data_IF_730548004422
#
_entry.id   IF_730548004422
#
_cell.length_a   1.000
_cell.length_b   1.000
_cell.length_c   1.000
_cell.angle_alpha   90.00
_cell.angle_beta   90.00
_cell.angle_gamma   90.00
#
_symmetry.space_group_name_H-M   'P 1'
#
loop_
_entity.id
_entity.type
_entity.pdbx_description
1 polymer ?
#
# COMPACT_ATOMS: atom_id res chain seq x y z
N UNK A 1 17.27 9.08 0.48
CA UNK A 1 15.86 9.55 0.25
C UNK A 1 15.42 10.39 1.14
N UNK A 2 14.86 11.35 0.75
CA UNK A 2 14.42 12.92 1.82
C UNK A 2 12.91 11.52 2.31
N UNK A 3 12.52 11.77 4.02
CA UNK A 3 11.22 11.42 4.32
C UNK A 3 10.43 11.28 3.23
N UNK A 4 9.54 9.99 3.64
CA UNK A 4 8.51 9.96 2.94
C UNK A 4 7.20 9.57 3.75
N UNK A 5 6.06 9.55 3.84
CA UNK A 5 4.69 9.81 4.76
C UNK A 5 3.63 9.08 3.43
N UNK A 6 3.32 7.30 3.97
CA UNK A 6 2.47 6.89 3.57
C UNK A 6 1.29 6.01 3.94
N UNK A 7 -0.06 6.60 4.20
CA UNK A 7 -1.22 6.21 4.59
C UNK A 7 -1.87 4.95 3.34
N UNK A 8 -2.04 4.10 4.19
CA UNK A 8 -2.48 2.65 3.43
C UNK A 8 -4.18 2.72 4.00
N UNK A 9 -4.83 3.02 3.41
CA UNK A 9 -6.46 2.76 4.15
C UNK A 9 -7.57 1.76 3.48
N UNK A 10 -8.82 1.39 4.08
CA UNK A 10 -9.33 0.25 3.42
C UNK A 10 -10.26 -0.19 4.75
N UNK A 11 -10.87 -1.67 4.19
CA UNK A 11 -11.73 -1.84 5.04
C UNK A 11 -10.99 -3.23 5.78
N UNK A 12 -11.21 -3.92 6.99
CA UNK A 12 -10.96 -5.18 7.71
C UNK A 12 -10.85 -6.12 6.40
N UNK A 13 -9.85 -7.28 6.48
CA UNK A 13 -10.10 -8.11 5.65
C UNK A 13 -9.27 -7.52 4.23
N UNK A 14 -8.95 -6.41 4.11
CA UNK A 14 -8.03 -6.18 2.61
C UNK A 14 -6.68 -6.08 2.84
N UNK A 15 -6.55 -7.04 3.68
CA UNK A 15 -4.88 -6.84 4.36
C UNK A 15 -4.01 -5.16 4.00
N UNK A 16 -4.62 -4.66 4.53
CA UNK A 16 -3.71 -2.94 4.85
C UNK A 16 -3.21 -3.13 5.87
N UNK A 17 -3.01 -3.78 7.13
CA UNK A 17 -2.22 -4.17 8.01
C UNK A 17 -0.86 -4.72 7.57
N UNK A 18 -1.10 -6.09 6.99
CA UNK A 18 -0.31 -6.51 6.34
C UNK A 18 0.80 -5.77 6.05
N UNK A 19 0.20 -5.25 4.65
CA UNK A 19 0.66 -4.77 3.51
C UNK A 19 1.45 -3.27 3.91
N UNK A 20 1.31 -2.75 5.07
CA UNK A 20 2.22 -1.61 6.01
C UNK A 20 3.35 -2.43 6.54
N UNK A 21 3.19 -3.68 6.99
CA UNK A 21 3.92 -4.07 8.29
C UNK A 21 5.48 -4.80 6.94
N UNK A 22 4.77 -5.05 6.02
CA UNK A 22 5.23 -5.63 5.22
C UNK A 22 6.69 -4.86 4.50
N UNK A 23 6.03 -3.27 4.47
CA UNK A 23 6.89 -2.27 3.41
C UNK A 23 7.65 -1.95 4.82
N UNK A 24 7.16 -1.48 5.87
CA UNK A 24 8.18 -1.23 7.12
C UNK A 24 9.63 -1.92 7.21
N UNK A 25 9.09 -3.45 7.13
CA UNK A 25 10.02 -4.16 7.30
C UNK A 25 10.84 -4.28 6.28
N UNK A 26 10.48 -4.10 4.82
CA UNK A 26 11.44 -4.16 3.55
C UNK A 26 12.43 -3.14 3.56
N UNK A 27 11.66 -1.62 4.03
CA UNK A 27 12.42 -0.81 4.44
C UNK A 27 13.97 -0.93 5.43
N UNK A 28 13.06 -1.51 6.56
CA UNK A 28 14.28 -1.12 7.85
C UNK A 28 15.03 -2.70 8.32
N UNK A 29 14.82 -3.99 7.59
CA UNK A 29 15.17 -5.03 7.63
C UNK A 29 16.51 -5.25 6.35
N UNK A 30 15.54 -5.00 5.66
CA UNK A 30 17.01 -5.33 4.12
C UNK A 30 17.43 -3.74 3.57
N UNK A 31 16.76 -3.16 3.00
CA UNK A 31 16.92 -1.86 2.84
C UNK A 31 17.99 -1.07 3.53
N UNK A 32 17.70 -1.09 5.00
CA UNK A 32 18.48 -0.57 5.98
C UNK A 32 18.34 0.81 6.16
N UNK A 33 16.80 1.25 5.51
CA UNK A 33 16.40 2.77 5.89
C UNK A 33 15.59 2.63 7.09
N UNK A 34 15.45 3.90 8.30
CA UNK A 34 14.51 3.90 9.11
C UNK A 34 13.03 3.92 8.91
N UNK A 35 12.33 3.25 8.98
CA UNK A 35 11.05 2.83 8.97
C UNK A 35 10.09 3.11 10.63
N UNK A 36 8.78 3.22 10.71
CA UNK A 36 8.07 3.49 11.71
C UNK A 36 6.71 2.86 10.93
N UNK A 37 5.87 2.42 11.51
CA UNK A 37 4.72 1.86 10.94
C UNK A 37 3.81 2.38 12.23
N UNK A 38 2.45 2.76 12.00
CA UNK A 38 1.51 2.72 12.93
C UNK A 38 -0.08 2.43 12.28
N UNK A 39 -1.23 1.93 13.07
CA UNK A 39 -1.79 1.59 12.88
C UNK A 39 -3.72 1.86 13.70
N UNK A 40 -4.09 2.54 12.96
CA UNK A 40 -5.31 2.48 13.69
C UNK A 40 -6.80 2.17 12.88
N UNK A 41 -7.40 1.67 14.01
CA UNK A 41 -8.77 0.90 13.84
C UNK A 41 -10.11 1.89 14.49
N UNK A 42 -10.88 1.71 13.19
CA UNK A 42 -12.45 2.22 13.41
C UNK A 42 -12.85 1.81 14.51
N UNK A 43 -14.21 2.57 15.21
CA UNK A 43 -14.55 1.43 15.96
C UNK A 43 -15.54 0.02 16.06
N UNK A 44 -15.76 -0.20 14.55
CA UNK A 44 -16.72 -1.21 14.62
C UNK A 44 -15.27 -2.44 14.78
N UNK A 45 -15.75 -3.73 15.21
CA UNK A 45 -14.87 -4.69 15.63
C UNK A 45 -14.55 -5.82 14.66
N UNK A 46 -15.76 -5.83 13.38
CA UNK A 46 -14.92 -6.59 12.45
C UNK A 46 -15.76 -5.68 10.87
N UNK A 47 -14.68 -5.88 10.17
CA UNK A 47 -15.12 -4.92 8.82
C UNK A 47 -15.10 -3.99 8.69
N UNK A 48 -14.68 -2.95 9.89
CA UNK A 48 -14.76 -1.54 9.72
C UNK A 48 -13.40 -0.92 9.03
N UNK A 49 -13.46 0.35 9.35
CA UNK A 49 -12.55 1.21 8.64
C UNK A 49 -11.29 0.77 9.42
N UNK A 50 -9.83 0.53 8.38
CA UNK A 50 -8.50 0.47 8.86
C UNK A 50 -7.96 1.25 8.07
N UNK A 51 -6.84 1.97 9.08
CA UNK A 51 -5.61 2.78 8.91
C UNK A 51 -4.38 2.78 9.22
N UNK A 52 -3.60 2.55 8.18
CA UNK A 52 -2.07 2.49 8.29
C UNK A 52 -1.18 3.43 8.16
N UNK A 53 -0.14 3.85 9.02
CA UNK A 53 0.88 4.54 8.06
C UNK A 53 2.34 4.33 8.48
N UNK A 54 3.02 4.66 7.28
CA UNK A 54 4.78 4.21 7.32
C UNK A 54 5.03 5.07 6.62
N UNK A 55 6.18 5.53 7.57
CA UNK A 55 7.09 6.63 7.41
C UNK A 55 8.55 6.35 6.96
N UNK A 56 8.90 6.50 6.39
CA UNK A 56 10.34 5.66 5.79
C UNK A 56 11.22 6.87 5.60
N UNK A 57 12.44 6.88 6.35
CA UNK A 57 13.43 8.44 6.22
C UNK A 57 14.90 7.74 6.13
N UNK A 58 15.80 8.36 5.45
CA UNK A 58 17.02 8.45 6.23
C UNK A 58 18.19 8.41 7.15
N UNK A 59 17.24 9.64 7.57
CA UNK A 59 17.13 10.41 9.25
C UNK A 59 16.44 9.38 9.62
N UNK A 60 16.79 9.49 11.40
CA UNK A 60 16.00 9.13 12.37
C UNK A 60 14.74 9.85 12.50
N UNK A 61 13.44 9.14 12.89
CA UNK A 61 11.91 9.39 12.61
C UNK A 61 11.64 9.48 13.96
N UNK A 62 12.25 10.69 14.63
CA UNK A 62 11.91 11.41 16.18
C UNK A 62 9.99 11.32 16.42
N UNK A 63 9.37 11.88 15.29
CA UNK A 63 7.88 11.94 15.81
C UNK A 63 7.56 11.32 15.24
N UNK A 64 6.34 10.03 15.08
CA UNK A 64 5.91 9.14 13.98
C UNK A 64 4.42 9.48 13.70
N UNK A 65 4.13 10.48 13.78
CA UNK A 65 2.63 11.17 13.03
C UNK A 65 2.76 11.85 11.80
N UNK A 66 1.90 11.51 10.87
CA UNK A 66 1.68 11.79 9.33
C UNK A 66 -0.29 12.43 10.05
N UNK A 67 0.35 14.27 10.02
CA UNK A 67 -0.90 14.72 9.48
C UNK A 67 -1.03 14.70 7.84
N UNK A 68 -0.14 15.05 6.84
CA UNK A 68 -0.34 15.25 5.55
C UNK A 68 0.15 14.30 4.67
N UNK A 69 -0.26 12.56 4.63
CA UNK A 69 0.65 12.00 3.95
C UNK A 69 1.06 12.36 2.26
N UNK A 70 2.55 11.66 2.28
CA UNK A 70 3.03 12.18 0.66
C UNK A 70 1.97 11.24 -0.73
N UNK A 71 1.66 9.67 -0.02
CA UNK A 71 1.22 8.94 -0.59
C UNK A 71 -0.57 8.16 -0.14
N UNK A 72 -1.16 8.44 -1.06
CA UNK A 72 -2.42 7.63 -0.01
C UNK A 72 -2.76 6.21 -0.78
N UNK A 73 -3.14 5.08 -0.10
CA UNK A 73 -3.22 4.00 -0.86
C UNK A 73 -5.01 3.72 -0.34
N UNK A 74 -6.20 3.77 -1.06
CA UNK A 74 -7.13 3.72 -0.60
C UNK A 74 -7.78 2.64 -1.06
N UNK A 75 -8.13 1.61 -0.83
CA UNK A 75 -9.06 0.11 -1.08
C UNK A 75 -10.35 0.13 -0.93
N UNK A 76 -11.48 1.64 -0.35
CA UNK A 76 -12.67 1.46 -0.30
C UNK A 76 -12.69 2.44 -0.65
N UNK A 77 -14.23 3.15 -1.22
CA UNK A 77 -14.51 4.22 -1.61
C UNK A 77 -14.69 5.49 -0.19
N UNK A 78 -15.00 4.36 1.08
CA UNK A 78 -15.12 5.24 2.24
C UNK A 78 -13.73 5.79 2.62
N UNK A 79 -12.49 5.35 2.65
CA UNK A 79 -11.38 5.25 2.61
C UNK A 79 -10.61 6.11 1.87
N UNK A 80 -11.04 6.67 0.82
CA UNK A 80 -10.71 7.45 -0.11
C UNK A 80 -11.25 8.74 0.23
N UNK A 81 -12.90 8.76 0.14
CA UNK A 81 -13.08 10.17 0.64
C UNK A 81 -12.94 10.56 2.23
N UNK A 82 -12.17 9.92 2.96
CA UNK A 82 -12.21 10.84 4.23
C UNK A 82 -10.57 10.91 4.56
N UNK A 83 -9.82 10.45 3.25
CA UNK A 83 -8.74 10.31 3.10
C UNK A 83 -7.96 11.45 2.74
N UNK A 84 -8.55 11.69 1.12
CA UNK A 84 -8.20 12.49 0.08
C UNK A 84 -7.94 14.06 0.48
N UNK A 85 -8.51 14.83 0.94
CA UNK A 85 -8.00 15.78 1.29
C UNK A 85 -7.01 16.13 2.14
N UNK A 86 -6.44 15.19 2.68
CA UNK A 86 -5.45 15.30 3.68
C UNK A 86 -4.07 14.88 3.18
N UNK A 87 -4.21 14.42 1.76
CA UNK A 87 -2.91 14.27 0.75
C UNK A 87 -2.40 15.35 0.13
N UNK A 88 -0.66 15.46 0.72
CA UNK A 88 0.22 16.96 0.15
C UNK A 88 -0.53 16.95 -1.38
N UNK A 89 -0.30 18.50 -1.79
CA UNK A 89 -0.11 18.87 -2.62
C UNK A 89 1.00 18.33 -3.08
N UNK A 90 0.59 18.39 -4.75
CA UNK A 90 1.93 16.79 -5.54
C UNK A 90 1.34 15.59 -5.22
N UNK A 91 0.56 15.04 -4.03
CA UNK A 91 1.27 13.83 -3.68
C UNK A 91 0.27 13.22 -4.34
N UNK A 92 0.82 11.58 -4.29
CA UNK A 92 0.08 10.55 -5.47
C UNK A 92 -0.70 9.81 -4.37
N UNK A 93 -2.14 9.61 -5.25
CA UNK A 93 -2.77 8.50 -4.62
C UNK A 93 -2.88 7.35 -5.73
N UNK A 94 -3.13 6.47 -4.99
CA UNK A 94 -3.67 4.90 -5.39
C UNK A 94 -4.61 4.03 -5.02
N UNK A 95 -5.63 3.96 -5.98
CA UNK A 95 -6.85 3.00 -5.70
C UNK A 95 -7.19 1.84 -6.52
N UNK A 96 -7.83 1.37 -5.88
CA UNK A 96 -8.35 0.09 -6.58
C UNK A 96 -9.49 0.38 -7.22
N UNK A 97 -9.74 0.30 -8.51
CA UNK A 97 -10.08 0.64 -9.53
C UNK A 97 -12.05 0.32 -9.68
N UNK A 98 -11.84 -0.64 -8.84
CA UNK A 98 -13.46 -1.59 -9.40
C UNK A 98 -14.10 -1.22 -8.18
N UNK A 99 -13.44 -0.65 -7.00
CA UNK A 99 -13.97 0.16 -5.35
C UNK A 99 -13.87 0.99 -5.11
N UNK A 100 -13.26 1.96 -6.03
CA UNK A 100 -12.82 3.49 -5.81
C UNK A 100 -12.95 4.10 -6.48
N UNK A 101 -14.51 4.80 -6.98
CA UNK A 101 -14.51 6.29 -7.94
C UNK A 101 -13.68 7.33 -7.95
N UNK A 102 -12.80 8.06 -8.42
CA UNK A 102 -12.34 8.84 -8.15
C UNK A 102 -12.66 10.51 -9.37
N UNK A 103 -14.04 11.01 -8.91
CA UNK A 103 -14.81 11.80 -9.82
C UNK A 103 -13.62 13.05 -10.31
N UNK A 104 -12.36 13.64 -9.31
CA UNK A 104 -12.42 14.82 -9.85
C UNK A 104 -10.85 14.88 -8.47
N UNK A 105 -9.45 15.29 -9.29
CA UNK A 105 -8.62 15.41 -8.05
C UNK A 105 -8.18 16.70 -8.21
N UNK A 106 -7.65 17.55 -7.11
CA UNK A 106 -6.95 18.44 -6.50
C UNK A 106 -5.97 18.79 -8.18
N UNK A 107 -5.65 19.83 -8.66
CA UNK A 107 -3.99 19.97 -9.53
C UNK A 107 -3.03 19.62 -8.74
N UNK A 108 -1.98 18.97 -9.68
CA UNK A 108 -1.25 18.47 -8.81
C UNK A 108 -0.73 17.03 -8.71
N UNK A 109 -1.88 16.58 -8.37
CA UNK A 109 -2.07 15.15 -7.69
C UNK A 109 -1.71 14.08 -8.62
N UNK A 110 -1.17 13.21 -8.63
CA UNK A 110 -0.73 12.12 -9.42
C UNK A 110 -1.49 11.09 -8.60
N UNK A 111 -2.57 10.48 -9.75
CA UNK A 111 -3.39 9.77 -9.36
C UNK A 111 -3.09 8.16 -10.25
N UNK A 112 -2.78 6.82 -9.54
CA UNK A 112 -2.59 5.77 -10.02
C UNK A 112 -3.55 4.87 -9.82
N UNK A 113 -4.39 3.55 -10.78
CA UNK A 113 -5.30 2.78 -10.31
C UNK A 113 -5.08 1.37 -10.73
N UNK A 114 -5.49 0.41 -10.39
CA UNK A 114 -5.21 -1.14 -10.63
C UNK A 114 -6.49 -1.58 -10.01
N UNK A 115 -6.75 -2.54 -11.08
CA UNK A 115 -8.18 -3.47 -10.70
C UNK A 115 -7.52 -5.02 -9.28
N UNK A 116 -6.93 -4.27 -8.84
CA UNK A 116 -6.27 -5.44 -7.43
C UNK A 116 -7.17 -6.40 -7.27
N UNK A 117 -7.94 -6.90 -6.87
CA UNK A 117 -8.98 -7.31 -6.12
C UNK A 117 -9.99 -7.92 -7.79
N UNK A 118 -9.83 -8.01 -8.63
CA UNK A 118 -10.32 -8.54 -9.74
C UNK A 118 -9.31 -9.51 -9.97
N UNK A 119 -8.07 -8.82 -10.85
CA UNK A 119 -6.85 -9.51 -11.02
C UNK A 119 -6.28 -10.66 -10.39
N UNK A 120 -6.71 -10.67 -8.82
CA UNK A 120 -6.16 -11.70 -7.91
C UNK A 120 -6.80 -12.62 -7.86
N UNK A 121 -8.05 -12.33 -8.14
CA UNK A 121 -9.44 -13.10 -8.11
C UNK A 121 -9.32 -14.22 -9.59
N UNK A 122 -9.26 -13.02 -10.63
CA UNK A 122 -9.15 -13.75 -11.90
C UNK A 122 -7.79 -14.52 -12.57
N UNK A 123 -6.70 -14.63 -12.16
CA UNK A 123 -5.37 -14.65 -12.11
C UNK A 123 -5.03 -15.63 -11.08
N UNK A 124 -5.62 -15.62 -10.08
CA UNK A 124 -5.00 -16.60 -8.39
C UNK A 124 -5.81 -17.20 -8.15
N UNK A 125 -7.12 -16.81 -8.83
CA UNK A 125 -8.64 -17.33 -7.57
C UNK A 125 -8.19 -17.05 -6.72
N UNK A 126 -7.60 -16.38 -5.75
CA UNK A 126 -7.80 -15.71 -4.24
C UNK A 126 -7.41 -14.39 -4.07
N UNK A 127 -8.91 -13.96 -3.49
CA UNK A 127 -9.30 -12.40 -3.54
C UNK A 127 -8.01 -11.96 -2.30
N UNK A 128 -7.96 -12.53 -1.19
CA UNK A 128 -6.48 -12.84 -0.05
C UNK A 128 -5.42 -12.25 -0.44
N UNK A 129 -5.41 -12.49 -1.71
CA UNK A 129 -3.49 -11.61 -2.52
C UNK A 129 -3.19 -10.72 -3.30
N UNK A 130 -4.86 -9.55 -3.36
CA UNK A 130 -4.65 -8.72 -4.00
C UNK A 130 -3.96 -7.37 -3.18
N UNK A 131 -3.97 -7.28 -2.05
CA UNK A 131 -3.06 -6.43 -1.46
C UNK A 131 -1.55 -7.02 -1.73
N UNK A 132 -0.94 -7.70 -2.08
CA UNK A 132 0.33 -8.13 -2.57
C UNK A 132 0.60 -8.02 -4.07
N UNK A 133 -0.51 -7.61 -4.81
CA UNK A 133 -0.73 -6.80 -5.74
C UNK A 133 -0.83 -5.25 -6.09
N UNK A 134 -1.25 -5.09 -5.45
CA UNK A 134 -1.27 -3.94 -4.72
C UNK A 134 -0.08 -3.41 -4.71
N UNK A 135 0.76 -3.77 -3.08
CA UNK A 135 1.74 -3.49 -2.55
C UNK A 135 3.20 -3.91 -3.88
N UNK A 136 2.86 -4.17 -4.56
CA UNK A 136 4.12 -4.37 -5.77
C UNK A 136 3.61 -2.92 -6.81
N UNK A 137 2.30 -3.21 -7.14
CA UNK A 137 2.10 -1.86 -7.94
C UNK A 137 2.70 -0.34 -7.16
N UNK A 138 2.46 -0.82 -5.89
CA UNK A 138 2.67 1.02 -4.85
C UNK A 138 4.57 0.66 -5.00
N UNK A 139 5.47 0.01 -5.18
CA UNK A 139 6.85 -0.14 -5.18
C UNK A 139 7.10 -0.11 -6.54
N UNK A 140 6.54 -0.31 -7.84
CA UNK A 140 6.71 -0.07 -8.37
C UNK A 140 6.60 1.34 -9.32
N UNK A 141 5.69 2.37 -8.82
CA UNK A 141 5.18 3.33 -9.42
C UNK A 141 5.89 4.38 -8.18
N UNK A 142 6.86 3.88 -7.47
CA UNK A 142 7.28 4.70 -6.28
C UNK A 142 8.84 4.40 -5.79
N UNK A 143 9.07 3.33 -5.82
CA UNK A 143 10.63 2.87 -5.81
C UNK A 143 11.13 3.15 -4.37
N UNK A 144 9.96 2.93 -3.73
CA UNK A 144 10.19 3.56 -2.17
C UNK A 144 10.83 2.02 -1.36
N UNK A 145 11.26 1.51 -1.55
CA UNK A 145 11.74 -0.06 -1.45
C UNK A 145 12.31 -0.46 -2.60
N UNK A 146 13.56 -1.60 -2.75
CA UNK A 146 13.70 -2.59 -3.64
C UNK A 146 13.27 -3.72 -3.43
N UNK A 147 12.76 -4.08 -4.23
CA UNK A 147 12.00 -5.38 -5.49
C UNK A 147 11.92 -6.32 -4.14
N UNK A 148 13.67 -6.75 -4.49
CA UNK A 148 14.83 -7.77 -3.32
C UNK A 148 14.29 -7.85 -1.97
N UNK A 149 14.15 -6.67 -1.43
CA UNK A 149 13.98 -6.30 0.21
C UNK A 149 12.43 -6.70 0.45
N UNK A 150 11.29 -6.11 -0.61
CA UNK A 150 9.59 -6.29 -1.21
C UNK A 150 9.61 -7.95 -0.76
N UNK A 151 9.88 -8.67 -1.65
CA UNK A 151 10.00 -9.96 -1.95
C UNK A 151 10.58 -11.21 -0.22
N UNK A 152 11.62 -10.33 0.09
CA UNK A 152 11.90 -11.00 1.09
C UNK A 152 11.34 -10.39 2.64
N UNK A 153 11.15 -9.42 2.70
CA UNK A 153 9.84 -9.36 3.83
C UNK A 153 8.52 -9.66 3.57
N UNK A 154 8.34 -10.36 2.18
CA UNK A 154 6.91 -10.98 1.77
C UNK A 154 7.09 -12.82 2.67
N UNK A 155 8.52 -12.83 2.04
CA UNK A 155 8.69 -14.52 2.94
C UNK A 155 8.66 -14.33 4.12
N UNK A 156 9.31 -13.37 4.93
CA UNK A 156 9.12 -13.51 6.58
C UNK A 156 7.82 -13.36 7.43
N UNK A 157 6.85 -12.74 6.83
CA UNK A 157 5.33 -12.17 7.47
C UNK A 157 3.97 -13.38 6.66
N UNK A 158 4.63 -13.70 5.86
CA UNK A 158 3.48 -14.74 5.41
C UNK A 158 3.71 -16.46 5.42
N UNK A 159 2.67 -17.39 5.39
CA UNK A 159 2.92 -18.80 6.21
C UNK A 159 3.47 -18.81 4.94
N UNK A 160 4.85 -20.14 4.85
CA UNK A 160 5.50 -20.81 4.03
C UNK A 160 4.77 -21.62 2.76
N UNK A 161 3.39 -22.05 3.73
CA UNK A 161 2.52 -22.54 2.54
C UNK A 161 1.82 -21.71 0.99
N UNK A 162 1.85 -20.22 1.73
CA UNK A 162 0.81 -19.38 1.02
C UNK A 162 2.15 -18.36 -0.38
N UNK A 163 3.47 -19.05 0.55
CA UNK A 163 4.76 -18.11 -0.40
C UNK A 163 4.46 -18.00 -1.35
N UNK A 164 4.80 -18.98 -2.27
CA UNK A 164 4.46 -19.06 -4.09
C UNK A 164 3.17 -18.32 -4.18
N UNK A 165 2.07 -18.41 -3.74
CA UNK A 165 1.02 -17.20 -4.50
C UNK A 165 1.19 -15.90 -4.09
N UNK A 166 1.62 -15.50 -2.81
CA UNK A 166 2.19 -14.11 -2.44
C UNK A 166 3.04 -13.81 -3.82
N UNK A 167 4.20 -14.40 -3.84
CA UNK A 167 5.78 -14.35 -4.52
C UNK A 167 4.57 -13.94 -6.39
N UNK A 168 3.97 -14.77 -6.74
CA UNK A 168 3.30 -14.47 -7.90
C UNK A 168 1.95 -13.01 -8.46
N UNK A 169 2.00 -13.32 -6.89
CA UNK A 169 1.01 -11.85 -6.62
C UNK A 169 1.31 -10.68 -7.15
N UNK A 170 3.01 -10.33 -6.31
CA UNK A 170 3.71 -9.37 -6.45
C UNK A 170 4.02 -9.37 -8.12
N UNK A 171 4.54 -10.42 -8.64
CA UNK A 171 4.71 -10.29 -10.13
C UNK A 171 3.75 -9.92 -10.85
N UNK A 172 2.70 -10.02 -10.30
CA UNK A 172 1.23 -9.51 -11.48
C UNK A 172 1.13 -7.97 -10.78
N UNK A 173 1.86 -7.84 -9.64
CA UNK A 173 1.52 -6.31 -9.34
C UNK A 173 2.16 -5.59 -10.20
N UNK A 174 3.95 -6.37 -10.91
CA UNK A 174 4.97 -5.50 -11.32
C UNK A 174 3.99 -5.23 -12.55
N UNK A 175 3.54 -5.98 -13.18
CA UNK A 175 3.36 -6.09 -14.85
C UNK A 175 2.03 -5.48 -15.20
N UNK A 176 1.13 -5.17 -14.24
CA UNK A 176 -0.21 -3.77 -14.49
C UNK A 176 0.81 -2.46 -14.56
N UNK A 177 1.55 -2.27 -13.22
CA UNK A 177 2.25 -1.22 -12.70
C UNK A 177 3.30 -0.66 -14.08
N UNK A 178 3.77 -1.50 -15.09
CA UNK A 178 4.43 -1.00 -16.01
C UNK A 178 3.39 -1.20 -17.65
N UNK A 179 2.25 -1.34 -17.40
CA UNK A 179 1.41 -1.00 -18.51
C UNK A 179 1.08 0.54 -18.39
N UNK A 180 1.97 1.30 -19.76
CA UNK A 180 1.07 2.20 -19.70
C UNK A 180 -0.66 3.07 -19.86
N UNK A 181 -1.21 3.34 -19.02
CA UNK A 181 -2.27 3.96 -19.49
C UNK A 181 -2.45 5.10 -20.50
#
# INVERSE_FOLDING_TARGET
MKKVEIRLTGVGGQGVVLSSVILGRAASVYDKINAVQTETYGSDMRGGDVCTEVIIAEERIIYPIINNPDILVALSQKAYDDNINDLKPNGMVITDSDLVNVPSLKEGIIHYHGSFNKIAIEQLRKKAVANMVMLEFLQEKTKIVSLDALEKAVADLVPTKTLDLNLKALQIGANIAKKKE
#
